data_IF_851338863351
#
_entry.id   IF_851338863351
#
_cell.length_a   1.000
_cell.length_b   1.000
_cell.length_c   1.000
_cell.angle_alpha   90.00
_cell.angle_beta   90.00
_cell.angle_gamma   90.00
#
_symmetry.space_group_name_H-M   'P 1'
#
loop_
_entity.id
_entity.type
_entity.pdbx_description
1 polymer ?
#
# COMPACT_ATOMS: atom_id res chain seq x y z
N UNK A 1 15.24 -16.65 23.78
CA UNK A 1 14.32 -17.20 22.55
C UNK A 1 15.27 -17.65 21.48
N UNK A 2 15.36 -18.55 20.57
CA UNK A 2 16.23 -18.94 19.59
C UNK A 2 15.12 -18.51 18.14
N UNK A 3 15.70 -17.71 17.53
CA UNK A 3 15.15 -17.04 16.14
C UNK A 3 14.45 -17.98 15.86
N UNK A 4 15.09 -19.12 15.71
CA UNK A 4 13.91 -20.22 15.08
C UNK A 4 12.75 -20.65 15.61
N UNK A 5 11.92 -20.35 16.60
CA UNK A 5 11.01 -20.60 17.36
C UNK A 5 9.80 -19.33 17.11
N UNK A 6 10.29 -18.19 16.83
CA UNK A 6 9.55 -16.60 16.52
C UNK A 6 8.70 -17.17 15.60
N UNK A 7 7.12 -16.83 15.47
CA UNK A 7 6.34 -16.92 15.07
C UNK A 7 6.57 -15.85 12.85
N UNK A 8 6.50 -16.56 12.08
CA UNK A 8 7.32 -16.88 10.87
C UNK A 8 6.40 -15.19 10.57
N UNK A 9 5.82 -14.80 11.01
CA UNK A 9 5.01 -13.32 10.64
C UNK A 9 6.02 -12.24 10.93
N UNK A 10 6.44 -12.67 12.13
CA UNK A 10 7.56 -11.72 13.04
C UNK A 10 8.91 -11.75 11.85
N UNK A 11 9.17 -12.82 11.82
CA UNK A 11 10.50 -13.11 11.11
C UNK A 11 10.39 -12.32 9.47
N UNK A 12 9.63 -12.35 8.71
CA UNK A 12 9.19 -12.17 7.68
C UNK A 12 8.99 -10.06 7.55
N UNK A 13 8.45 -9.72 8.53
CA UNK A 13 8.71 -8.40 9.49
C UNK A 13 10.44 -7.82 9.40
N UNK A 14 10.82 -8.40 9.95
CA UNK A 14 12.51 -8.70 10.49
C UNK A 14 13.21 -8.81 9.01
N UNK A 15 13.00 -9.42 8.01
CA UNK A 15 13.72 -10.05 6.86
C UNK A 15 13.53 -8.87 5.38
N UNK A 16 11.99 -8.09 6.00
CA UNK A 16 11.77 -6.99 4.76
C UNK A 16 12.65 -6.15 5.27
N UNK A 17 12.75 -5.59 6.77
CA UNK A 17 13.35 -4.18 7.27
C UNK A 17 14.97 -4.45 7.08
N UNK A 18 15.28 -6.11 7.37
CA UNK A 18 17.19 -6.05 6.56
C UNK A 18 17.07 -5.57 5.07
N UNK A 19 15.95 -6.13 4.09
CA UNK A 19 16.36 -6.03 3.01
C UNK A 19 15.86 -4.57 2.47
N UNK A 20 15.82 -3.90 3.17
CA UNK A 20 15.58 -2.01 3.07
C UNK A 20 16.67 -1.84 2.61
N UNK A 21 17.80 -2.00 3.03
CA UNK A 21 19.47 -1.23 2.90
C UNK A 21 19.41 -1.34 1.61
N UNK A 22 19.38 -0.82 0.61
CA UNK A 22 19.17 -0.78 -0.96
C UNK A 22 20.66 -0.57 -1.15
N UNK A 23 21.84 -0.17 -0.31
CA UNK A 23 23.01 -0.24 0.05
C UNK A 23 23.88 -1.08 -0.48
N UNK A 24 23.29 -2.43 0.15
CA UNK A 24 23.56 -3.68 0.29
C UNK A 24 24.06 -4.68 -1.17
N UNK A 25 24.98 -4.98 -0.92
CA UNK A 25 25.21 -6.25 -2.35
C UNK A 25 24.98 -7.37 -1.58
N UNK A 26 24.38 -8.35 -1.63
CA UNK A 26 23.94 -9.77 -1.33
C UNK A 26 24.55 -11.06 -2.18
N UNK A 27 25.11 -12.19 -1.76
CA UNK A 27 25.75 -13.44 -2.43
C UNK A 27 24.11 -14.31 -2.02
N UNK A 28 23.96 -15.27 -3.35
CA UNK A 28 23.08 -16.02 -3.18
C UNK A 28 23.53 -17.19 -3.23
N UNK A 29 22.75 -18.64 -2.70
CA UNK A 29 23.22 -19.68 -2.78
C UNK A 29 24.00 -20.08 -3.82
N UNK A 30 23.58 -19.88 -4.90
CA UNK A 30 24.19 -20.16 -6.44
C UNK A 30 25.22 -19.30 -6.36
N UNK A 31 25.31 -18.22 -5.90
CA UNK A 31 27.12 -17.44 -5.95
C UNK A 31 26.64 -16.15 -6.60
N UNK A 32 25.48 -15.88 -7.19
CA UNK A 32 24.91 -15.20 -7.83
C UNK A 32 24.95 -13.78 -6.68
N UNK A 33 25.39 -12.08 -7.14
CA UNK A 33 25.24 -10.92 -6.11
C UNK A 33 23.82 -10.43 -7.28
N UNK A 34 23.54 -9.75 -6.02
CA UNK A 34 22.28 -9.22 -6.26
C UNK A 34 22.13 -8.07 -5.18
N UNK A 35 21.79 -6.67 -5.56
CA UNK A 35 20.99 -5.96 -5.04
C UNK A 35 19.74 -5.74 -4.73
N UNK A 36 19.24 -5.71 -3.37
CA UNK A 36 17.64 -5.56 -3.25
C UNK A 36 17.41 -4.39 -3.15
N UNK A 37 16.84 -3.61 -4.25
CA UNK A 37 16.80 -1.97 -4.30
C UNK A 37 15.15 -1.99 -3.88
N UNK A 38 14.31 -2.91 -3.46
CA UNK A 38 12.56 -2.88 -2.81
C UNK A 38 12.74 -4.17 -2.14
N UNK A 39 12.50 -4.24 -0.95
CA UNK A 39 12.19 -5.81 -0.12
C UNK A 39 10.72 -6.62 -0.54
N UNK A 40 9.84 -5.33 -2.04
CA UNK A 40 8.21 -5.67 -1.91
C UNK A 40 7.53 -5.13 -0.67
N UNK A 41 6.47 -5.20 -0.80
CA UNK A 41 5.35 -4.87 -0.33
C UNK A 41 4.62 -6.18 0.56
N UNK A 42 4.59 -6.45 1.29
CA UNK A 42 4.35 -7.61 2.88
C UNK A 42 2.75 -7.85 2.20
N UNK A 43 2.38 -9.33 1.63
CA UNK A 43 0.94 -9.79 1.33
C UNK A 43 0.43 -10.28 2.37
N UNK A 44 -0.69 -10.00 3.20
CA UNK A 44 -1.34 -10.99 3.65
C UNK A 44 -2.32 -11.59 3.34
N UNK A 45 -2.34 -11.78 2.42
CA UNK A 45 -3.08 -12.86 1.62
C UNK A 45 -2.55 -13.93 1.14
N UNK A 46 -3.40 -15.03 -0.02
CA UNK A 46 -2.76 -16.06 -0.34
C UNK A 46 -1.76 -15.65 -1.46
N UNK A 47 -0.64 -16.77 -1.39
CA UNK A 47 0.53 -16.58 -2.42
C UNK A 47 1.67 -16.15 -1.96
N UNK A 48 2.44 -15.19 -2.60
CA UNK A 48 4.21 -15.30 -2.08
C UNK A 48 4.04 -14.05 -0.82
N UNK A 49 4.91 -13.99 0.23
CA UNK A 49 5.06 -13.22 1.30
C UNK A 49 5.02 -11.88 0.76
N UNK A 50 6.12 -11.69 0.10
CA UNK A 50 6.41 -9.99 -0.86
C UNK A 50 5.99 -9.86 -2.54
N UNK A 51 5.03 -8.86 -2.70
CA UNK A 51 4.86 -8.68 -4.14
C UNK A 51 5.59 -7.56 -4.30
N UNK A 52 5.51 -6.94 -5.83
CA UNK A 52 6.90 -5.85 -6.20
C UNK A 52 7.98 -6.06 -5.67
N UNK A 53 8.93 -6.92 -5.18
CA UNK A 53 10.29 -7.03 -4.82
C UNK A 53 10.75 -6.70 -6.09
N UNK A 54 11.80 -5.55 -6.29
CA UNK A 54 12.97 -5.26 -6.95
C UNK A 54 14.07 -5.85 -6.70
N UNK A 55 14.63 -5.97 -7.54
CA UNK A 55 15.75 -6.96 -7.51
C UNK A 55 17.55 -6.59 -8.64
N UNK A 56 18.16 -5.83 -8.17
CA UNK A 56 19.14 -5.19 -8.98
C UNK A 56 20.29 -6.61 -9.35
N UNK A 57 20.08 -7.10 -10.73
CA UNK A 57 21.30 -8.14 -11.19
C UNK A 57 22.08 -8.02 -12.29
N UNK A 58 22.96 -8.12 -12.23
CA UNK A 58 23.95 -7.77 -13.96
C UNK A 58 23.45 -6.97 -14.46
N UNK A 59 23.41 -5.36 -14.22
CA UNK A 59 22.95 -4.27 -14.23
C UNK A 59 21.57 -3.93 -14.89
N UNK A 60 20.84 -4.97 -14.41
CA UNK A 60 19.13 -5.44 -15.06
C UNK A 60 18.26 -5.20 -13.40
N UNK A 61 17.51 -4.15 -13.38
CA UNK A 61 16.40 -4.53 -12.73
C UNK A 61 15.01 -5.61 -13.08
N UNK A 62 15.21 -6.46 -12.16
CA UNK A 62 13.94 -7.20 -11.95
C UNK A 62 12.87 -7.20 -11.24
N UNK A 63 11.34 -6.89 -11.48
CA UNK A 63 10.59 -7.13 -10.25
C UNK A 63 10.11 -8.17 -10.46
N UNK A 64 9.24 -8.35 -8.98
CA UNK A 64 8.70 -9.80 -9.11
C UNK A 64 8.12 -10.17 -7.67
N UNK A 65 8.41 -11.48 -7.30
CA UNK A 65 7.39 -11.57 -5.80
C UNK A 65 8.77 -12.30 -4.98
N UNK A 66 8.86 -12.40 -3.97
CA UNK A 66 9.92 -13.03 -2.81
C UNK A 66 8.86 -13.57 -1.74
N UNK A 67 9.56 -15.09 -1.73
CA UNK A 67 8.89 -15.63 -0.28
C UNK A 67 10.08 -16.07 0.24
N UNK A 68 9.57 -15.87 1.87
CA UNK A 68 10.26 -15.95 2.95
C UNK A 68 10.11 -17.13 3.91
N UNK A 69 10.70 -18.12 4.23
CA UNK A 69 10.59 -19.03 5.22
C UNK A 69 11.61 -19.68 6.95
N UNK A 70 11.58 -20.06 7.16
CA UNK A 70 12.81 -20.40 8.26
C UNK A 70 13.59 -21.03 7.80
N UNK A 71 13.13 -22.21 7.19
CA UNK A 71 13.94 -23.08 6.26
C UNK A 71 13.66 -23.40 5.42
N UNK A 72 14.37 -23.64 4.07
CA UNK A 72 14.39 -23.85 2.75
C UNK A 72 12.96 -25.03 2.29
N UNK A 73 13.35 -26.33 3.25
CA UNK A 73 12.67 -27.45 2.89
C UNK A 73 11.23 -27.28 3.18
N UNK A 74 10.51 -25.78 3.85
CA UNK A 74 9.61 -25.46 3.82
C UNK A 74 8.80 -25.19 2.66
N UNK A 75 9.44 -24.56 1.96
CA UNK A 75 9.31 -24.91 0.20
C UNK A 75 8.18 -26.01 -0.23
N UNK A 76 8.30 -27.06 0.01
CA UNK A 76 7.58 -28.11 -0.16
C UNK A 76 7.18 -28.92 0.80
N UNK A 77 7.32 -28.58 1.96
CA UNK A 77 6.27 -28.84 3.00
C UNK A 77 4.93 -28.03 2.62
N UNK A 78 5.21 -27.09 2.28
CA UNK A 78 3.91 -26.15 2.43
C UNK A 78 2.83 -26.06 0.82
N UNK A 79 3.98 -27.52 -0.26
CA UNK A 79 3.40 -27.27 -1.44
C UNK A 79 3.11 -26.20 -1.96
N UNK A 80 4.44 -25.48 -2.40
CA UNK A 80 4.52 -24.39 -3.05
C UNK A 80 5.13 -24.63 -4.22
N UNK A 81 5.96 -25.73 -4.10
CA UNK A 81 6.26 -26.48 -5.81
C UNK A 81 4.58 -27.15 -6.36
N UNK A 82 3.99 -27.31 -6.08
CA UNK A 82 2.98 -27.43 -6.58
C UNK A 82 1.66 -26.27 -6.52
N UNK A 83 1.79 -25.29 -6.37
CA UNK A 83 0.50 -24.03 -6.43
C UNK A 83 1.28 -23.56 -7.62
N UNK A 84 0.37 -22.98 -8.98
CA UNK A 84 0.98 -21.96 -9.75
C UNK A 84 0.81 -20.53 -9.37
N UNK A 85 0.04 -20.46 -8.06
CA UNK A 85 0.60 -18.56 -7.10
C UNK A 85 1.97 -18.33 -7.14
N UNK A 86 2.61 -19.17 -6.96
CA UNK A 86 4.21 -19.46 -6.32
C UNK A 86 5.49 -19.45 -7.56
N UNK A 87 4.64 -20.22 -8.94
CA UNK A 87 5.46 -19.94 -10.23
C UNK A 87 6.36 -18.74 -10.57
N UNK A 88 6.13 -18.02 -10.09
CA UNK A 88 6.68 -16.51 -10.56
C UNK A 88 7.31 -15.76 -9.09
N UNK A 89 7.27 -16.58 -7.83
CA UNK A 89 8.52 -16.10 -7.13
C UNK A 89 10.26 -16.22 -7.70
N UNK A 90 10.53 -15.08 -7.62
CA UNK A 90 12.03 -15.17 -8.31
C UNK A 90 13.15 -15.35 -7.13
N UNK A 91 12.71 -15.02 -5.96
CA UNK A 91 13.88 -15.05 -4.63
C UNK A 91 13.02 -15.91 -3.34
N UNK A 92 13.55 -16.73 -3.14
CA UNK A 92 13.51 -17.42 -1.12
C UNK A 92 14.13 -16.86 -0.40
N UNK A 93 13.62 -16.08 0.39
CA UNK A 93 14.58 -15.54 1.50
C UNK A 93 14.44 -16.84 2.52
N UNK A 94 15.83 -16.98 3.51
CA UNK A 94 15.71 -18.04 4.05
C UNK A 94 16.41 -18.13 5.40
N UNK A 95 16.18 -18.28 6.78
CA UNK A 95 17.36 -18.39 7.90
C UNK A 95 18.25 -19.20 7.62
N UNK A 96 17.93 -20.67 7.45
CA UNK A 96 18.40 -21.92 6.92
C UNK A 96 18.09 -22.83 5.79
N UNK A 97 19.25 -22.78 4.98
CA UNK A 97 19.26 -23.22 3.68
C UNK A 97 19.82 -25.33 3.99
N UNK A 98 18.59 -25.68 4.30
CA UNK A 98 18.79 -27.26 4.57
C UNK A 98 18.51 -27.76 3.54
N UNK A 99 17.61 -27.46 2.47
CA UNK A 99 17.29 -28.49 1.25
C UNK A 99 17.11 -26.99 0.26
N UNK A 100 18.01 -27.63 -1.17
CA UNK A 100 17.67 -26.65 -2.15
C UNK A 100 16.67 -26.24 -2.69
N UNK A 101 15.78 -25.72 -2.91
CA UNK A 101 14.42 -25.19 -3.88
C UNK A 101 14.74 -24.68 -5.03
N UNK A 102 15.12 -25.79 -5.74
CA UNK A 102 15.40 -25.42 -7.43
C UNK A 102 14.01 -24.69 -7.77
N UNK A 103 13.24 -24.20 -7.71
CA UNK A 103 11.76 -23.66 -8.05
C UNK A 103 12.04 -21.74 -7.97
N UNK A 104 13.32 -21.55 -7.48
CA UNK A 104 13.31 -20.60 -7.29
C UNK A 104 14.63 -19.79 -7.74
N UNK A 105 14.68 -19.01 -8.74
CA UNK A 105 16.49 -17.84 -9.11
C UNK A 105 17.29 -17.57 -8.42
N UNK A 106 16.78 -17.34 -7.16
CA UNK A 106 17.62 -16.84 -5.95
C UNK A 106 17.17 -17.09 -5.02
N UNK A 107 18.05 -17.82 -4.10
CA UNK A 107 18.28 -18.65 -2.43
C UNK A 107 19.11 -17.42 -1.83
N UNK A 108 18.45 -16.48 -0.69
CA UNK A 108 19.23 -15.78 -0.17
C UNK A 108 19.27 -16.24 1.68
N UNK A 109 20.17 -16.21 2.00
CA UNK A 109 20.24 -16.44 3.47
C UNK A 109 20.66 -15.69 4.23
N UNK A 110 19.37 -15.20 5.40
CA UNK A 110 19.67 -14.21 6.48
C UNK A 110 20.71 -14.29 7.32
N UNK A 111 21.64 -13.38 7.03
CA UNK A 111 22.75 -13.66 8.98
C UNK A 111 22.01 -13.36 10.09
N UNK A 112 21.82 -14.66 10.99
CA UNK A 112 20.95 -14.59 12.07
C UNK A 112 21.22 -13.81 13.19
N UNK A 113 22.69 -13.08 13.35
CA UNK A 113 22.70 -11.85 14.18
C UNK A 113 21.91 -10.96 14.01
N UNK A 114 22.08 -10.14 12.12
CA UNK A 114 21.03 -9.32 11.88
C UNK A 114 19.79 -9.26 11.82
N UNK A 115 19.35 -10.46 11.66
CA UNK A 115 18.13 -11.03 11.91
C UNK A 115 17.16 -10.50 13.42
N UNK A 116 18.29 -10.68 14.61
CA UNK A 116 18.64 -10.65 15.90
C UNK A 116 18.27 -8.97 15.78
N UNK A 117 19.35 -8.08 15.45
CA UNK A 117 19.61 -6.57 15.23
C UNK A 117 18.14 -6.13 14.60
N UNK A 118 17.66 -6.79 13.50
CA UNK A 118 15.98 -6.16 12.88
C UNK A 118 15.04 -6.39 13.17
N UNK A 119 14.79 -7.19 14.49
CA UNK A 119 13.91 -7.50 15.19
C UNK A 119 14.15 -7.00 16.62
N UNK A 120 15.30 -6.61 17.24
CA UNK A 120 15.85 -5.30 18.32
C UNK A 120 15.04 -4.64 17.62
N UNK A 121 15.23 -3.46 16.78
CA UNK A 121 15.24 -3.06 15.72
C UNK A 121 13.55 -2.56 15.45
N UNK A 122 12.93 -3.93 15.83
CA UNK A 122 11.02 -3.21 15.18
C UNK A 122 10.46 -3.73 16.80
N UNK A 123 11.64 -4.41 17.45
CA UNK A 123 10.91 -4.11 19.56
C UNK A 123 11.21 -2.91 19.77
N UNK A 124 12.58 -2.18 19.68
CA UNK A 124 12.38 -0.77 19.55
C UNK A 124 11.73 -0.13 18.45
N UNK A 125 10.25 0.17 19.31
CA UNK A 125 9.62 1.13 18.44
C UNK A 125 10.38 2.19 19.38
N UNK A 126 10.53 3.30 18.10
CA UNK A 126 10.62 4.74 17.97
C UNK A 126 9.53 4.96 18.28
N UNK A 127 9.49 5.44 20.00
CA UNK A 127 8.10 5.19 20.78
C UNK A 127 7.39 6.44 19.66
N UNK A 128 6.34 5.93 18.43
CA UNK A 128 5.81 6.33 17.69
C UNK A 128 4.40 7.53 18.56
N UNK A 129 4.82 8.21 18.34
CA UNK A 129 3.81 9.34 19.26
C UNK A 129 2.47 9.70 18.77
N UNK A 130 1.86 8.64 18.62
CA UNK A 130 0.12 8.78 17.97
C UNK A 130 -0.48 10.47 18.67
N UNK A 131 0.31 11.16 18.94
CA UNK A 131 -0.72 12.80 19.82
C UNK A 131 1.36 13.51 18.89
N UNK A 132 1.64 12.92 18.39
CA UNK A 132 2.60 14.52 17.49
C UNK A 132 1.97 14.13 15.63
N UNK A 133 1.53 15.42 15.81
CA UNK A 133 1.04 15.77 14.26
C UNK A 133 1.88 15.47 13.52
N UNK A 134 3.08 15.67 13.72
CA UNK A 134 4.00 15.76 12.26
C UNK A 134 4.20 14.37 11.82
N UNK A 135 4.29 13.31 12.84
CA UNK A 135 3.62 11.74 12.27
C UNK A 135 2.28 11.33 11.76
N UNK A 136 1.20 11.52 11.95
CA UNK A 136 -0.03 12.01 11.24
C UNK A 136 0.03 12.39 10.18
N UNK A 137 0.77 13.76 9.83
CA UNK A 137 0.79 14.30 8.40
C UNK A 137 1.59 13.67 7.63
N UNK A 138 3.03 13.42 8.10
CA UNK A 138 3.92 12.06 7.23
C UNK A 138 3.28 10.82 6.86
N UNK A 139 2.11 10.16 7.99
CA UNK A 139 1.68 9.21 7.47
C UNK A 139 -0.05 9.11 6.36
N UNK A 140 -0.38 10.80 6.52
CA UNK A 140 -1.38 11.06 6.12
C UNK A 140 -1.18 11.28 3.54
N UNK A 141 0.15 12.09 3.96
CA UNK A 141 1.22 12.28 2.60
C UNK A 141 1.51 10.61 2.13
N UNK A 142 2.25 9.92 2.73
CA UNK A 142 2.37 8.69 2.36
C UNK A 142 1.54 7.59 2.10
N UNK A 143 -0.03 7.73 2.65
CA UNK A 143 -0.90 7.26 2.53
C UNK A 143 -1.60 8.09 1.00
N UNK A 144 -1.42 8.89 1.05
CA UNK A 144 -1.92 9.49 -1.02
C UNK A 144 -0.87 9.03 -1.90
N UNK A 145 0.57 9.25 -1.44
CA UNK A 145 1.51 9.04 -2.37
C UNK A 145 1.28 7.02 -2.61
N UNK A 146 1.33 6.43 -1.79
CA UNK A 146 1.01 5.27 -1.93
C UNK A 146 -0.05 5.15 -3.17
N UNK A 147 -1.52 5.46 -3.34
CA UNK A 147 -2.52 5.22 -3.60
C UNK A 147 -2.16 5.79 -5.30
N UNK A 148 -1.49 7.17 -5.34
CA UNK A 148 -1.19 8.07 -6.23
C UNK A 148 -0.21 7.10 -7.36
N UNK A 149 0.59 6.40 -6.63
CA UNK A 149 1.99 5.58 -7.19
C UNK A 149 1.07 4.36 -7.97
N UNK A 150 0.18 3.65 -6.93
CA UNK A 150 -0.80 2.59 -7.41
C UNK A 150 -1.68 3.19 -8.62
N UNK A 151 -2.20 4.51 -8.68
CA UNK A 151 -3.20 4.80 -9.90
C UNK A 151 -2.46 5.43 -10.84
N UNK A 152 -1.17 6.01 -11.16
CA UNK A 152 0.05 5.71 -12.18
C UNK A 152 0.23 4.59 -12.33
N UNK A 153 0.44 3.86 -11.91
CA UNK A 153 0.86 2.65 -12.50
C UNK A 153 -0.60 1.79 -13.32
N UNK A 154 -1.53 1.83 -12.86
CA UNK A 154 -3.12 1.53 -13.27
C UNK A 154 -3.19 2.17 -14.67
N UNK A 155 -3.16 3.61 -14.85
CA UNK A 155 -3.23 4.40 -15.75
C UNK A 155 -2.21 4.40 -17.07
N UNK A 156 -0.98 3.99 -16.56
CA UNK A 156 -0.38 3.04 -17.86
C UNK A 156 -0.31 2.35 -18.58
N UNK A 157 -1.59 1.21 -17.41
CA UNK A 157 -1.89 -0.06 -18.14
C UNK A 157 -2.94 0.19 -18.74
N UNK A 158 -4.07 0.60 -18.29
CA UNK A 158 -5.30 0.37 -18.99
C UNK A 158 -5.69 2.03 -19.44
N UNK A 159 -5.62 2.92 -19.38
CA UNK A 159 -5.77 4.45 -19.65
C UNK A 159 -6.31 5.14 -18.35
N UNK A 160 -6.48 6.34 -18.71
CA UNK A 160 -7.34 7.15 -16.77
C UNK A 160 -8.79 6.81 -17.32
N UNK A 161 -9.59 6.59 -17.51
CA UNK A 161 -11.01 5.28 -17.79
C UNK A 161 -10.93 4.77 -16.74
N UNK A 162 -10.31 3.46 -17.46
CA UNK A 162 -10.60 2.09 -17.16
C UNK A 162 -9.63 2.09 -15.99
N UNK A 163 -8.60 3.14 -15.30
CA UNK A 163 -7.71 2.93 -14.18
C UNK A 163 -8.83 3.85 -12.71
N UNK A 164 -9.43 4.41 -13.28
CA UNK A 164 -10.70 5.03 -12.59
C UNK A 164 -11.42 4.07 -11.72
N UNK A 165 -12.01 2.77 -12.92
CA UNK A 165 -12.90 1.68 -12.44
C UNK A 165 -11.78 0.64 -11.70
N UNK A 166 -10.56 0.63 -12.02
CA UNK A 166 -9.81 -0.32 -10.89
C UNK A 166 -9.46 -0.08 -9.74
N UNK A 167 -9.56 1.48 -9.58
CA UNK A 167 -9.19 2.16 -8.22
C UNK A 167 -10.41 1.89 -7.25
N UNK A 168 -11.41 2.17 -8.04
CA UNK A 168 -13.02 2.14 -7.12
C UNK A 168 -13.21 0.67 -6.68
N UNK A 169 -12.98 -0.48 -7.85
CA UNK A 169 -13.67 -1.47 -7.33
C UNK A 169 -12.27 -2.27 -6.56
N UNK A 170 -11.10 -2.15 -6.19
CA UNK A 170 -10.06 -2.44 -5.41
C UNK A 170 -9.68 -1.75 -4.13
N UNK A 171 -10.42 -0.71 -3.98
CA UNK A 171 -11.37 0.77 -2.71
C UNK A 171 -12.11 -0.63 -2.16
N UNK A 172 -13.01 -0.07 -3.03
CA UNK A 172 -14.27 -1.60 -2.29
C UNK A 172 -13.87 -2.47 -1.57
N UNK A 173 -13.21 -3.64 -2.82
CA UNK A 173 -12.58 -4.93 -2.26
C UNK A 173 -11.91 -4.89 -0.94
N UNK A 174 -11.13 -3.94 -1.10
CA UNK A 174 -10.99 -3.74 0.77
C UNK A 174 -11.39 -3.06 1.41
N UNK A 175 -12.43 -2.57 1.30
CA UNK A 175 -13.59 -1.77 2.30
C UNK A 175 -14.00 -2.83 3.08
N UNK A 176 -14.47 -3.90 1.68
CA UNK A 176 -16.22 -4.76 2.62
C UNK A 176 -15.04 -6.00 3.28
N UNK A 177 -13.53 -6.60 3.02
CA UNK A 177 -12.82 -7.16 3.97
C UNK A 177 -12.30 -6.40 4.96
N UNK A 178 -12.79 -5.43 5.87
CA UNK A 178 -12.57 -4.49 6.67
C UNK A 178 -13.38 -3.98 7.72
N UNK A 179 -14.80 -4.46 6.72
CA UNK A 179 -16.27 -3.86 7.30
C UNK A 179 -16.84 -5.34 8.31
N UNK A 180 -17.72 -5.53 9.44
CA UNK A 180 -18.07 -6.28 10.25
C UNK A 180 -19.44 -6.44 9.52
N UNK A 181 -20.02 -5.10 8.70
CA UNK A 181 -21.61 -5.59 8.14
C UNK A 181 -21.08 -4.74 6.66
N UNK A 182 -21.17 -5.92 5.48
CA UNK A 182 -20.91 -5.47 4.40
C UNK A 182 -21.93 -4.61 3.82
N UNK A 183 -21.59 -3.62 2.38
CA UNK A 183 -22.45 -2.45 2.26
C UNK A 183 -23.14 -3.34 1.52
N UNK A 184 -24.70 -2.86 0.93
CA UNK A 184 -25.41 -2.82 0.20
C UNK A 184 -24.92 -3.21 -1.21
N UNK A 185 -24.95 -4.22 -1.72
CA UNK A 185 -24.48 -4.69 -3.29
C UNK A 185 -24.54 -3.80 -4.40
N UNK A 186 -26.22 -3.15 -3.94
CA UNK A 186 -26.94 -2.49 -5.22
C UNK A 186 -25.92 -0.89 -5.21
N UNK A 187 -25.69 -0.63 -4.00
CA UNK A 187 -24.98 0.96 -3.69
C UNK A 187 -23.60 0.75 -4.54
N UNK A 188 -22.96 -0.46 -4.26
CA UNK A 188 -21.66 -0.86 -4.54
C UNK A 188 -21.81 -0.70 -6.33
N UNK A 189 -22.37 -1.75 -6.63
CA UNK A 189 -22.51 -1.91 -8.26
C UNK A 189 -22.77 -0.48 -8.86
N UNK A 190 -23.83 0.21 -8.35
CA UNK A 190 -24.28 1.87 -8.39
C UNK A 190 -23.22 2.60 -8.92
N UNK A 191 -22.59 2.37 -7.60
CA UNK A 191 -21.13 3.30 -7.87
C UNK A 191 -20.14 3.31 -8.99
N UNK A 192 -19.78 1.65 -8.53
CA UNK A 192 -18.81 0.87 -9.79
C UNK A 192 -18.98 1.23 -11.62
N UNK A 193 -20.49 1.32 -11.59
CA UNK A 193 -20.99 1.54 -12.99
C UNK A 193 -20.86 3.36 -13.32
N UNK A 194 -21.29 3.84 -12.61
CA UNK A 194 -21.34 5.25 -12.66
C UNK A 194 -20.22 6.19 -12.42
N UNK A 195 -19.27 5.36 -11.86
CA UNK A 195 -18.24 6.99 -11.58
C UNK A 195 -17.32 6.79 -12.17
N UNK A 196 -17.58 6.71 -13.68
CA UNK A 196 -16.91 7.10 -14.41
C UNK A 196 -17.56 8.09 -15.42
N UNK A 197 -18.60 8.33 -15.47
CA UNK A 197 -19.81 9.48 -15.96
C UNK A 197 -20.20 10.34 -15.15
N UNK A 198 -20.13 10.13 -13.48
CA UNK A 198 -20.25 11.24 -12.55
C UNK A 198 -19.19 12.48 -12.64
N UNK A 199 -19.94 13.53 -12.18
CA UNK A 199 -18.95 14.76 -11.94
C UNK A 199 -17.68 14.86 -11.36
N UNK A 200 -17.66 13.89 -10.21
CA UNK A 200 -15.90 13.53 -9.72
C UNK A 200 -15.44 12.56 -10.51
N UNK A 201 -15.71 11.84 -11.46
CA UNK A 201 -14.96 10.95 -12.39
C UNK A 201 -14.55 11.54 -13.58
N UNK A 202 -15.39 12.50 -14.05
CA UNK A 202 -14.87 13.31 -14.90
C UNK A 202 -14.03 14.38 -14.72
N UNK A 203 -14.60 15.12 -13.37
CA UNK A 203 -13.41 15.86 -12.94
C UNK A 203 -11.88 15.32 -13.01
N UNK A 204 -11.85 14.04 -12.32
CA UNK A 204 -10.57 13.08 -12.12
C UNK A 204 -9.94 12.83 -13.57
N UNK A 205 -10.40 12.47 -14.40
CA UNK A 205 -9.55 12.14 -15.84
C UNK A 205 -9.70 13.27 -16.62
N UNK A 206 -10.11 14.47 -16.52
CA UNK A 206 -9.75 15.56 -16.72
C UNK A 206 -8.96 16.71 -16.31
N UNK A 207 -8.42 16.36 -15.30
CA UNK A 207 -7.97 17.11 -14.37
C UNK A 207 -6.37 18.11 -14.79
N UNK A 208 -5.93 17.57 -16.14
CA UNK A 208 -4.69 18.04 -16.67
C UNK A 208 -5.58 18.70 -17.26
N UNK A 209 -6.53 19.35 -17.96
CA UNK A 209 -7.33 20.55 -18.51
C UNK A 209 -7.86 21.60 -17.54
N UNK A 210 -7.42 21.39 -16.42
CA UNK A 210 -8.07 22.19 -15.36
C UNK A 210 -7.09 23.38 -15.11
N UNK A 211 -6.98 24.59 -15.40
CA UNK A 211 -6.27 25.04 -14.80
C UNK A 211 -5.77 25.25 -12.88
N UNK A 212 -4.79 25.09 -12.41
CA UNK A 212 -4.00 25.03 -11.10
C UNK A 212 -5.39 26.10 -9.85
N UNK A 213 -5.41 27.12 -10.25
CA UNK A 213 -6.36 28.24 -9.45
C UNK A 213 -7.67 27.70 -9.35
N UNK A 214 -8.82 26.24 -10.47
CA UNK A 214 -9.76 26.38 -10.78
C UNK A 214 -9.93 25.33 -9.63
N UNK A 215 -9.17 24.20 -9.83
CA UNK A 215 -8.74 23.39 -8.69
C UNK A 215 -9.61 23.04 -7.58
N UNK A 216 -9.80 23.92 -6.83
CA UNK A 216 -10.57 23.72 -5.32
C UNK A 216 -11.81 23.71 -6.02
N UNK A 217 -12.48 25.15 -6.60
CA UNK A 217 -14.00 25.41 -7.21
C UNK A 217 -14.28 24.40 -8.29
N UNK A 218 -13.73 23.23 -8.89
CA UNK A 218 -13.85 22.23 -9.59
C UNK A 218 -14.18 21.01 -8.35
N UNK A 219 -13.91 20.96 -7.49
CA UNK A 219 -13.97 19.52 -6.42
C UNK A 219 -15.33 20.13 -5.68
N UNK A 220 -15.33 21.45 -5.12
CA UNK A 220 -16.71 22.23 -4.33
C UNK A 220 -17.74 22.10 -5.41
N UNK A 221 -17.57 22.46 -6.84
CA UNK A 221 -18.69 21.77 -7.53
C UNK A 221 -19.11 20.21 -7.75
N UNK A 222 -18.19 19.76 -7.74
CA UNK A 222 -17.99 18.18 -8.26
C UNK A 222 -19.15 17.35 -7.10
N UNK A 223 -18.57 17.39 -6.21
CA UNK A 223 -19.04 17.21 -4.57
C UNK A 223 -20.68 17.04 -4.43
N UNK A 224 -20.93 18.29 -4.81
CA UNK A 224 -22.42 18.70 -4.92
C UNK A 224 -23.41 17.53 -4.91
N UNK A 225 -23.11 16.56 -6.26
CA UNK A 225 -23.70 15.73 -6.80
C UNK A 225 -23.13 14.36 -6.53
N UNK A 226 -24.24 13.60 -6.01
CA UNK A 226 -24.18 11.86 -5.89
C UNK A 226 -23.70 11.05 -7.16
N UNK A 227 -22.71 10.21 -6.92
CA UNK A 227 -22.02 9.66 -7.84
C UNK A 227 -23.39 8.60 -8.03
N UNK A 228 -24.24 7.86 -7.34
CA UNK A 228 -25.00 7.12 -7.36
C UNK A 228 -26.40 7.44 -5.94
N UNK A 229 -26.05 6.47 -5.11
CA UNK A 229 -27.47 6.79 -3.79
C UNK A 229 -26.72 6.96 -2.53
N UNK A 230 -25.42 6.92 -2.68
CA UNK A 230 -24.16 7.44 -1.43
C UNK A 230 -24.56 8.57 -0.48
N UNK A 231 -24.09 8.42 0.65
CA UNK A 231 -24.01 9.51 1.66
C UNK A 231 -22.99 10.49 1.46
N UNK A 232 -23.24 11.46 1.91
CA UNK A 232 -22.25 12.47 1.58
C UNK A 232 -20.37 11.79 2.62
N UNK A 233 -20.53 11.08 3.30
CA UNK A 233 -19.54 10.55 4.22
C UNK A 233 -18.66 9.41 3.66
N UNK A 234 -19.58 8.73 2.28
CA UNK A 234 -19.18 7.75 1.76
C UNK A 234 -18.42 8.02 0.46
N UNK A 235 -19.43 9.78 -0.07
CA UNK A 235 -18.78 10.31 -0.86
C UNK A 235 -17.58 11.17 -1.23
N UNK A 236 -17.11 11.32 0.24
CA UNK A 236 -15.80 12.06 0.45
C UNK A 236 -14.73 11.03 0.84
N UNK A 237 -14.95 9.88 1.48
CA UNK A 237 -14.31 8.72 1.34
C UNK A 237 -13.89 8.04 -0.71
N UNK A 238 -14.43 8.29 -1.14
CA UNK A 238 -14.31 7.92 -2.06
C UNK A 238 -13.57 8.79 -3.26
N UNK A 239 -13.48 9.89 -2.80
CA UNK A 239 -13.02 11.70 -3.44
C UNK A 239 -11.41 11.03 -2.76
N UNK A 240 -11.28 10.60 -1.58
CA UNK A 240 -10.20 10.85 -0.72
C UNK A 240 -9.34 9.38 -1.28
N UNK A 241 -9.66 8.64 -1.00
CA UNK A 241 -9.07 7.21 -1.73
C UNK A 241 -9.26 6.94 -2.94
N UNK A 242 -10.18 7.52 -3.98
CA UNK A 242 -10.13 6.97 -5.49
C UNK A 242 -9.86 8.03 -6.76
N UNK A 243 -10.59 9.30 -6.27
CA UNK A 243 -10.82 10.41 -6.83
C UNK A 243 -9.11 11.72 -7.24
N UNK A 244 -8.76 11.57 -5.95
CA UNK A 244 -7.37 12.62 -5.82
C UNK A 244 -6.24 11.70 -6.24
N UNK A 245 -6.23 10.82 -5.53
CA UNK A 245 -5.08 9.77 -5.87
C UNK A 245 -4.87 10.01 -7.64
N UNK A 246 -6.35 9.42 -8.30
CA UNK A 246 -6.23 9.57 -10.29
C UNK A 246 -5.54 10.85 -10.38
N UNK A 247 -6.46 11.94 -9.86
CA UNK A 247 -6.38 13.47 -10.27
C UNK A 247 -4.55 14.00 -10.15
N UNK A 248 -4.00 13.40 -8.93
CA UNK A 248 -2.58 13.38 -8.41
C UNK A 248 -1.62 12.54 -9.41
N UNK A 249 -1.95 11.65 -9.83
CA UNK A 249 -1.27 10.84 -10.81
C UNK A 249 -1.48 11.67 -12.16
N UNK A 250 -2.28 12.21 -13.00
CA UNK A 250 -2.47 12.61 -14.32
C UNK A 250 -2.05 14.19 -13.99
N UNK A 251 -2.12 14.79 -13.19
CA UNK A 251 -1.67 16.38 -12.80
C UNK A 251 0.28 16.41 -12.99
N UNK A 252 -0.02 18.02 -13.38
CA UNK A 252 1.29 19.00 -13.17
C UNK A 252 1.85 19.39 -12.30
N UNK A 253 3.24 19.62 -11.98
CA UNK A 253 3.08 20.01 -10.71
C UNK A 253 2.26 21.25 -10.11
N UNK A 254 2.05 22.15 -10.53
CA UNK A 254 1.17 23.56 -10.48
C UNK A 254 -0.12 22.96 -10.06
N UNK A 255 -1.02 21.90 -10.82
CA UNK A 255 -2.36 20.91 -10.52
C UNK A 255 -2.09 20.13 -9.23
N UNK A 256 -0.82 19.79 -9.27
CA UNK A 256 -1.02 19.34 -7.65
C UNK A 256 -0.58 19.69 -6.45
N UNK A 257 0.09 21.03 -6.55
CA UNK A 257 0.25 22.30 -5.54
C UNK A 257 -1.07 22.41 -5.23
N UNK A 258 -2.10 22.70 -5.87
CA UNK A 258 -3.55 22.84 -5.54
C UNK A 258 -4.79 22.16 -5.20
N UNK A 259 -4.41 20.60 -5.77
CA UNK A 259 -4.82 19.71 -5.26
C UNK A 259 -4.55 18.96 -3.43
N UNK A 260 -2.88 19.64 -3.12
CA UNK A 260 -2.82 19.38 -2.23
C UNK A 260 -3.42 20.71 -1.34
N UNK A 261 -3.15 21.68 -1.44
CA UNK A 261 -4.09 22.52 -0.83
C UNK A 261 -5.25 22.11 -0.37
N UNK A 262 -6.05 21.47 -1.20
CA UNK A 262 -7.44 20.99 -1.08
C UNK A 262 -7.23 20.24 -0.30
N UNK A 263 -6.47 18.53 -0.09
CA UNK A 263 -6.25 17.84 0.72
C UNK A 263 -6.31 18.52 2.03
N UNK A 264 -5.29 19.13 2.43
CA UNK A 264 -5.08 19.82 3.68
C UNK A 264 -6.06 20.44 4.30
N UNK A 265 -6.73 21.45 3.34
CA UNK A 265 -7.96 22.24 3.86
C UNK A 265 -9.09 21.76 3.77
N UNK A 266 -9.46 20.35 3.74
CA UNK A 266 -10.93 19.57 3.41
C UNK A 266 -11.36 19.10 4.65
N UNK A 267 -12.32 19.85 4.93
CA UNK A 267 -12.78 19.65 6.62
C UNK A 267 -13.43 18.15 6.61
N UNK A 268 -13.53 17.17 7.35
CA UNK A 268 -14.26 15.39 7.98
C UNK A 268 -15.85 15.86 7.92
N UNK A 269 -16.34 15.00 7.58
CA UNK A 269 -18.15 14.68 7.37
C UNK A 269 -18.19 14.92 8.66
N UNK A 270 -17.60 13.43 8.91
CA UNK A 270 -18.17 12.62 10.48
C UNK A 270 -16.57 12.21 11.05
N UNK A 271 -16.36 12.34 12.09
CA UNK A 271 -15.33 11.50 12.78
C UNK A 271 -15.29 9.82 12.73
N UNK A 272 -14.33 9.04 13.25
CA UNK A 272 -13.96 7.93 13.18
C UNK A 272 -14.34 7.52 14.64
N UNK A 273 -15.23 6.79 15.24
CA UNK A 273 -15.59 6.28 16.03
C UNK A 273 -14.20 5.19 16.85
N UNK A 274 -13.58 4.59 15.59
CA UNK A 274 -12.39 3.75 15.70
C UNK A 274 -10.93 4.82 16.62
N UNK A 275 -11.13 5.95 15.95
CA UNK A 275 -10.15 6.78 15.77
C UNK A 275 -10.09 7.82 17.08
N UNK A 276 -11.04 8.37 17.74
CA UNK A 276 -11.61 8.95 18.60
C UNK A 276 -11.11 8.30 19.95
N UNK A 277 -11.40 6.74 19.81
CA UNK A 277 -11.12 5.45 21.08
C UNK A 277 -9.50 5.64 20.87
N UNK A 278 -8.75 5.41 19.67
CA UNK A 278 -7.50 4.98 19.47
C UNK A 278 -6.37 6.40 19.27
N UNK A 279 -6.98 7.54 19.14
CA UNK A 279 -5.90 8.88 19.26
C UNK A 279 -7.08 9.88 20.37
N UNK A 280 -7.55 9.92 21.38
CA UNK A 280 -8.43 10.67 22.06
C UNK A 280 -7.69 11.99 21.87
N UNK A 281 -6.62 12.56 21.98
CA UNK A 281 -6.17 13.42 22.10
C UNK A 281 -5.54 14.11 21.19
N UNK A 282 -5.94 13.82 19.61
CA UNK A 282 -6.18 14.10 18.18
C UNK A 282 -7.47 14.58 17.59
N UNK A 283 -7.45 15.46 16.96
CA UNK A 283 -8.68 16.56 16.20
C UNK A 283 -8.54 15.31 15.09
N UNK A 284 -10.39 15.37 14.65
CA UNK A 284 -10.86 14.56 13.45
C UNK A 284 -11.24 15.47 12.23
N UNK A 285 -11.13 17.12 12.14
CA UNK A 285 -11.79 17.95 11.87
C UNK A 285 -11.55 18.13 10.65
N UNK A 286 -10.55 17.77 9.79
CA UNK A 286 -10.23 17.60 8.53
C UNK A 286 -9.43 16.19 8.10
N UNK A 287 -9.69 16.15 6.51
CA UNK A 287 -9.45 14.45 6.24
C UNK A 287 -8.38 13.81 6.22
N UNK A 288 -7.12 14.85 6.04
CA UNK A 288 -6.04 14.45 5.71
C UNK A 288 -5.63 13.74 7.67
N UNK A 289 -6.11 14.02 8.67
CA UNK A 289 -6.06 13.86 10.39
C UNK A 289 -6.98 12.44 10.55
N UNK A 290 -7.86 11.84 9.37
CA UNK A 290 -7.95 11.13 10.03
C UNK A 290 -7.25 9.77 9.03
N UNK A 291 -6.81 10.32 7.47
CA UNK A 291 -6.46 9.59 6.38
C UNK A 291 -5.18 9.50 7.22
N UNK A 292 -4.13 9.88 8.03
CA UNK A 292 -3.13 10.28 8.66
C UNK A 292 -2.95 9.38 10.02
N UNK A 293 -3.99 9.57 10.93
CA UNK A 293 -4.00 7.73 12.12
C UNK A 293 -4.90 6.99 11.34
N UNK A 294 -5.38 6.85 10.32
CA UNK A 294 -5.54 5.31 9.30
C UNK A 294 -4.53 4.74 8.98
N UNK A 295 -3.53 5.63 8.56
CA UNK A 295 -2.14 4.76 7.78
C UNK A 295 -1.02 4.90 9.06
N UNK A 296 -0.87 5.29 10.21
CA UNK A 296 -0.42 4.95 11.45
C UNK A 296 -0.68 3.79 12.01
N UNK A 297 -1.94 3.47 11.99
CA UNK A 297 -2.72 2.46 12.69
C UNK A 297 -2.07 1.16 11.79
N UNK A 298 -1.99 1.20 10.65
CA UNK A 298 -1.87 0.32 9.57
C UNK A 298 -0.66 -0.08 9.92
N UNK A 299 1.08 0.98 10.29
CA UNK A 299 2.07 0.54 10.05
C UNK A 299 2.33 0.26 11.47
N UNK A 300 1.64 0.73 12.82
CA UNK A 300 2.06 0.67 14.33
C UNK A 300 1.23 0.34 15.46
N UNK A 301 -0.13 0.48 15.02
CA UNK A 301 -0.86 -0.10 15.74
C UNK A 301 -1.76 -1.27 15.86
#
# INVERSE_FOLDING_TARGET
>A
MSLLQLPETLLQRAAQKLLSDSGRIWTCTNGEHVQILAPGIVNPHEGPDFTHTAVLHNGCVRIGTAEFHVRSSAWHEHGHAQDVRYDDVMMHVVLVDDRPADACKWTLILPHDEMGRALHALGERKEHDSSNVDEIQRSAVLRLNRATAFARSAIGRVGPVDALRVMTSQWFDRLSSKRRHPMPEDLVYGIRTAITTSPLGLLAVHISDCEPDQILAAFDRAERERIFTEGASLRREIVVNVILPVCCALANDAQRIALLQWYWSVRAVHPYGLLTRRFPDQDQAYVWQQQGMLEWLRRYG
#
